data_IF_538654354038
#
_entry.id   IF_538654354038
#
_cell.length_a   1.000
_cell.length_b   1.000
_cell.length_c   1.000
_cell.angle_alpha   90.00
_cell.angle_beta   90.00
_cell.angle_gamma   90.00
#
_symmetry.space_group_name_H-M   'P 1'
#
loop_
_entity.id
_entity.type
_entity.pdbx_description
1 polymer ?
#
# COMPACT_ATOMS: atom_id res chain seq x y z
N UNK A 1 18.47 -24.43 15.57
CA UNK A 1 19.47 -23.69 16.61
C UNK A 1 19.33 -22.55 17.64
N UNK A 2 19.81 -22.92 18.41
CA UNK A 2 19.31 -21.96 19.79
C UNK A 2 19.36 -20.22 19.57
N UNK A 3 20.39 -20.25 18.76
CA UNK A 3 20.66 -18.52 18.35
C UNK A 3 20.29 -18.07 17.40
N UNK A 4 19.23 -18.69 16.62
CA UNK A 4 18.70 -18.34 15.39
C UNK A 4 17.49 -17.27 15.21
N UNK A 5 17.44 -16.23 14.49
CA UNK A 5 16.26 -15.62 14.82
C UNK A 5 15.86 -15.74 13.46
N UNK A 6 14.05 -15.23 13.63
CA UNK A 6 13.36 -15.64 12.42
C UNK A 6 12.35 -14.23 12.26
N UNK A 7 12.62 -13.43 11.17
CA UNK A 7 11.43 -12.95 10.89
C UNK A 7 10.45 -13.05 10.36
N UNK A 8 9.68 -12.35 11.35
CA UNK A 8 8.59 -13.09 11.63
C UNK A 8 6.88 -12.44 10.38
N UNK A 9 7.61 -11.06 9.59
CA UNK A 9 6.84 -10.08 9.19
C UNK A 9 7.14 -8.91 8.90
N UNK A 10 7.07 -8.24 7.53
CA UNK A 10 7.46 -6.78 7.26
C UNK A 10 6.81 -6.05 7.10
N UNK A 11 6.81 -5.07 7.83
CA UNK A 11 5.59 -4.16 7.78
C UNK A 11 6.26 -1.99 7.78
N UNK A 12 5.70 -2.23 5.88
CA UNK A 12 6.36 -0.67 5.78
C UNK A 12 5.48 0.12 6.80
N UNK A 13 5.87 1.22 7.15
CA UNK A 13 5.15 2.42 8.13
C UNK A 13 4.72 4.19 6.82
N UNK A 14 3.78 4.40 6.62
CA UNK A 14 3.54 5.60 5.78
C UNK A 14 3.24 6.56 7.19
N UNK A 15 3.92 7.35 6.67
CA UNK A 15 3.29 8.56 8.05
C UNK A 15 1.67 9.01 7.01
N UNK A 16 0.95 9.57 7.80
CA UNK A 16 -0.31 10.41 7.13
C UNK A 16 -0.81 11.56 8.49
N UNK A 17 -1.16 12.30 7.53
CA UNK A 17 -1.66 13.42 9.18
C UNK A 17 -3.75 13.26 8.39
N UNK A 18 -4.07 12.25 7.84
CA UNK A 18 -5.71 11.94 7.59
C UNK A 18 -5.71 10.52 7.69
N UNK A 19 -5.77 9.90 8.19
CA UNK A 19 -5.92 8.08 8.81
C UNK A 19 -7.24 7.80 7.94
N UNK A 20 -8.28 9.04 8.31
CA UNK A 20 -9.54 8.21 7.15
C UNK A 20 -9.58 8.18 5.72
N UNK A 21 -8.83 9.40 5.63
CA UNK A 21 -8.58 8.89 4.11
C UNK A 21 -7.61 8.11 3.41
N UNK A 22 -6.95 7.44 4.64
CA UNK A 22 -5.94 6.27 3.84
C UNK A 22 -6.47 4.95 4.21
N UNK A 23 -7.80 5.03 5.19
CA UNK A 23 -8.21 3.31 5.96
C UNK A 23 -9.15 3.60 4.45
N UNK A 24 -9.93 4.55 3.64
CA UNK A 24 -10.95 4.37 2.36
C UNK A 24 -9.58 3.49 1.56
N UNK A 25 -8.77 4.31 1.06
CA UNK A 25 -7.77 3.85 0.20
C UNK A 25 -7.62 2.31 0.32
N UNK A 26 -7.08 1.68 1.21
CA UNK A 26 -6.20 0.49 1.64
C UNK A 26 -7.69 -0.39 1.66
N UNK A 27 -8.91 -0.11 2.29
CA UNK A 27 -9.74 -0.68 2.37
C UNK A 27 -10.92 -1.15 1.14
N UNK A 28 -11.05 -0.16 0.21
CA UNK A 28 -12.24 0.19 -0.76
C UNK A 28 -10.94 -0.28 -1.93
N UNK A 29 -10.09 0.23 -1.66
CA UNK A 29 -9.09 0.23 -3.66
C UNK A 29 -8.33 -1.04 -3.31
N UNK A 30 -7.40 -1.11 -2.50
CA UNK A 30 -6.94 -2.73 -1.81
C UNK A 30 -7.23 -3.74 -1.33
N UNK A 31 -8.82 -3.70 -0.62
CA UNK A 31 -9.49 -4.62 -0.49
C UNK A 31 -8.69 -5.31 1.00
N UNK A 32 -7.89 -4.44 1.46
CA UNK A 32 -7.05 -5.36 2.47
C UNK A 32 -8.12 -4.97 3.68
N UNK A 33 -7.85 -5.84 4.81
CA UNK A 33 -8.57 -6.30 6.34
C UNK A 33 -7.91 -4.64 6.76
N UNK A 34 -8.84 -4.01 7.82
CA UNK A 34 -8.04 -3.17 8.58
C UNK A 34 -8.14 -3.91 10.21
N UNK A 35 -6.66 -4.76 10.63
CA UNK A 35 -6.40 -5.37 11.51
C UNK A 35 -6.27 -4.70 12.65
N UNK A 36 -5.66 -3.36 12.59
CA UNK A 36 -5.48 -3.26 14.26
C UNK A 36 -5.84 -0.92 13.82
N UNK A 37 -6.28 -1.02 15.16
CA UNK A 37 -6.78 0.65 14.80
C UNK A 37 -6.85 0.95 16.43
N UNK A 38 -5.18 1.60 16.86
CA UNK A 38 -5.22 2.45 18.02
C UNK A 38 -5.74 4.16 17.81
N UNK A 39 -6.09 4.07 17.33
CA UNK A 39 -6.53 5.98 16.83
C UNK A 39 -5.46 6.33 16.16
N UNK A 40 -3.80 6.33 16.34
CA UNK A 40 -2.94 6.89 15.90
C UNK A 40 -1.87 6.00 15.00
N UNK A 41 -2.16 4.45 14.80
CA UNK A 41 -1.48 3.34 13.88
C UNK A 41 -3.12 2.75 13.65
N UNK A 42 -3.09 2.99 12.20
CA UNK A 42 -3.62 1.68 11.41
C UNK A 42 -3.11 0.65 10.60
N UNK A 43 -3.28 -0.39 10.86
CA UNK A 43 -2.88 -1.61 10.39
C UNK A 43 -3.79 -2.40 9.14
N UNK A 44 -3.22 -2.73 8.04
CA UNK A 44 -3.86 -3.16 7.17
C UNK A 44 -3.50 -4.69 6.99
N UNK A 45 -4.10 -6.12 6.29
CA UNK A 45 -3.33 -7.05 6.16
C UNK A 45 -4.03 -7.37 4.87
N UNK A 46 -3.66 -8.23 4.20
CA UNK A 46 -3.93 -9.10 2.61
C UNK A 46 -4.82 -9.94 3.61
N UNK A 47 -6.18 -10.07 2.98
CA UNK A 47 -7.10 -11.27 3.34
C UNK A 47 -6.43 -12.53 3.41
N UNK A 48 -5.50 -12.53 1.92
CA UNK A 48 -4.90 -14.19 1.31
C UNK A 48 -3.77 -14.27 2.07
N UNK A 49 -3.09 -13.26 2.32
CA UNK A 49 -1.50 -13.54 3.68
C UNK A 49 -1.18 -12.68 4.31
N UNK A 50 -1.89 -13.00 5.45
CA UNK A 50 -2.36 -12.24 6.66
C UNK A 50 -0.88 -11.99 7.22
N UNK A 51 0.72 -11.98 6.84
CA UNK A 51 1.67 -11.38 7.04
C UNK A 51 2.30 -10.02 6.28
N UNK A 52 1.37 -10.31 4.83
CA UNK A 52 1.48 -8.85 4.34
C UNK A 52 1.16 -7.72 5.07
N UNK A 53 1.29 -6.70 5.36
CA UNK A 53 0.60 -5.57 6.16
C UNK A 53 1.31 -4.49 5.73
N UNK A 54 0.90 -3.01 6.02
CA UNK A 54 1.26 -2.17 5.83
C UNK A 54 0.20 -1.14 6.86
N UNK A 55 1.51 -0.64 7.62
CA UNK A 55 0.68 -0.07 9.13
C UNK A 55 0.80 1.67 8.49
N UNK A 56 0.05 2.81 8.36
CA UNK A 56 -0.23 3.90 9.00
C UNK A 56 -0.62 4.53 10.18
N UNK A 57 0.73 5.66 10.12
CA UNK A 57 1.29 6.48 11.78
C UNK A 57 0.68 7.66 11.23
N UNK A 58 -0.06 8.09 12.39
CA UNK A 58 -0.47 9.54 12.34
C UNK A 58 0.90 10.17 12.53
N UNK A 59 1.21 11.50 11.71
CA UNK A 59 2.24 12.40 11.96
C UNK A 59 2.09 13.68 12.69
N UNK A 60 2.68 14.04 13.39
CA UNK A 60 2.87 15.60 14.04
C UNK A 60 2.22 16.49 12.72
N UNK A 61 1.57 17.13 12.79
CA UNK A 61 1.52 18.26 12.07
C UNK A 61 1.78 19.76 12.11
N UNK A 62 2.39 19.56 13.00
CA UNK A 62 3.80 20.88 13.39
C UNK A 62 4.87 20.38 12.17
N UNK A 63 5.15 19.76 11.44
CA UNK A 63 5.70 19.17 10.74
C UNK A 63 5.47 18.90 9.39
N UNK A 64 6.30 19.24 8.28
CA UNK A 64 6.14 18.86 7.41
C UNK A 64 5.94 17.21 6.37
N UNK A 65 4.89 16.69 6.05
CA UNK A 65 4.85 15.54 5.67
C UNK A 65 5.56 15.34 4.58
N UNK A 66 6.45 14.25 4.44
CA UNK A 66 7.03 13.80 3.02
C UNK A 66 7.22 12.84 3.01
N UNK A 67 6.51 11.83 2.22
CA UNK A 67 6.34 10.50 1.76
C UNK A 67 7.11 10.43 0.38
N UNK A 68 7.45 11.13 -0.43
CA UNK A 68 7.63 11.30 -1.76
C UNK A 68 8.63 10.30 -2.43
N UNK A 69 9.38 9.93 -0.99
CA UNK A 69 10.67 8.85 -1.74
C UNK A 69 10.28 7.53 -1.20
N UNK A 70 9.07 7.06 -0.60
CA UNK A 70 8.35 6.28 -0.55
C UNK A 70 8.32 5.31 -1.32
N UNK A 71 8.45 4.20 -2.14
CA UNK A 71 8.14 3.80 -3.17
C UNK A 71 7.86 1.97 -2.74
N UNK A 72 7.00 1.11 -3.05
CA UNK A 72 6.39 0.03 -2.57
C UNK A 72 6.26 -0.78 -3.52
N UNK A 73 6.37 -2.22 -3.47
CA UNK A 73 5.78 -2.95 -4.68
C UNK A 73 4.39 -3.87 -3.87
N UNK A 74 3.84 -3.91 -5.07
CA UNK A 74 2.61 -5.09 -3.89
C UNK A 74 2.07 -5.58 -5.13
N UNK A 75 2.42 -7.21 -5.41
CA UNK A 75 1.87 -7.78 -6.57
C UNK A 75 0.42 -8.62 -5.87
N UNK A 76 -0.29 -7.95 -7.12
CA UNK A 76 -1.51 -8.94 -7.30
C UNK A 76 -1.77 -9.68 -7.93
N UNK A 77 -3.07 -10.62 -7.73
CA UNK A 77 -3.68 -11.33 -8.76
C UNK A 77 -3.81 -11.19 -10.00
N UNK A 78 -4.89 -10.10 -10.08
CA UNK A 78 -5.16 -9.59 -11.16
C UNK A 78 -4.93 -7.58 -11.15
N UNK A 79 -4.30 -7.66 -12.46
CA UNK A 79 -3.55 -6.45 -12.31
C UNK A 79 -5.06 -5.29 -13.34
N UNK A 80 -5.24 -6.38 -14.42
CA UNK A 80 -6.30 -5.75 -15.50
C UNK A 80 -7.25 -5.39 -14.53
N UNK A 81 -7.84 -5.99 -13.96
CA UNK A 81 -9.04 -5.57 -13.07
C UNK A 81 -9.03 -4.60 -11.92
N UNK A 82 -7.59 -4.51 -11.10
CA UNK A 82 -7.26 -3.69 -10.25
C UNK A 82 -7.14 -2.28 -11.32
N UNK A 83 -6.60 -2.08 -12.01
CA UNK A 83 -6.34 -0.99 -13.35
C UNK A 83 -7.84 -0.53 -13.51
N UNK A 84 -9.13 -1.49 -13.53
CA UNK A 84 -9.97 -0.77 -14.11
C UNK A 84 -10.73 -0.09 -12.30
N UNK A 85 -10.76 -0.55 -11.63
CA UNK A 85 -11.02 0.24 -10.79
C UNK A 85 -10.12 1.43 -9.65
N UNK A 86 -9.03 1.20 -10.29
CA UNK A 86 -8.17 2.51 -9.86
C UNK A 86 -8.84 3.57 -11.32
N UNK A 87 -9.12 3.07 -12.41
CA UNK A 87 -9.82 4.45 -12.83
C UNK A 87 -11.33 4.71 -12.24
N UNK A 88 -11.96 3.64 -11.69
CA UNK A 88 -13.73 3.80 -11.41
C UNK A 88 -13.08 4.99 -10.27
N UNK A 89 -12.95 4.70 -9.32
CA UNK A 89 -12.29 5.31 -8.20
C UNK A 89 -11.51 6.23 -8.02
N UNK A 90 -11.28 6.81 -9.15
CA UNK A 90 -10.69 8.56 -8.97
C UNK A 90 -9.10 8.11 -9.18
N UNK A 91 -8.20 7.55 -8.56
CA UNK A 91 -7.24 6.86 -7.98
C UNK A 91 -6.01 7.84 -8.67
N UNK A 92 -4.87 8.03 -8.27
CA UNK A 92 -4.31 8.82 -9.14
C UNK A 92 -2.97 8.01 -10.09
N UNK A 93 -2.89 7.97 -10.74
CA UNK A 93 -2.20 7.11 -11.68
C UNK A 93 -0.85 7.88 -12.39
N UNK A 94 0.13 7.78 -11.86
CA UNK A 94 0.84 8.15 -12.37
C UNK A 94 2.08 7.19 -13.15
N UNK A 95 2.00 6.30 -13.20
CA UNK A 95 2.34 5.61 -14.60
C UNK A 95 1.24 4.49 -14.53
N UNK A 96 0.84 4.94 -16.33
CA UNK A 96 -0.17 3.94 -16.59
C UNK A 96 0.14 2.66 -16.95
N UNK A 97 -0.82 1.72 -17.60
CA UNK A 97 -0.45 0.13 -17.00
C UNK A 97 0.21 -0.22 -18.64
N UNK A 98 1.54 -0.95 -17.99
CA UNK A 98 2.59 -1.62 -19.02
C UNK A 98 2.93 -2.96 -18.80
N UNK A 99 2.97 -3.80 -20.47
CA UNK A 99 3.68 -4.93 -19.99
C UNK A 99 5.05 -4.56 -20.00
N UNK A 100 5.71 -4.69 -19.10
CA UNK A 100 7.38 -4.89 -19.61
C UNK A 100 8.16 -6.12 -19.97
N UNK A 101 9.12 -5.29 -20.75
CA UNK A 101 10.08 -6.43 -21.38
C UNK A 101 10.25 -8.15 -20.37
N UNK A 102 10.29 -7.82 -19.09
CA UNK A 102 10.49 -8.40 -18.28
C UNK A 102 9.59 -9.44 -17.72
N UNK A 103 8.60 -9.31 -18.02
CA UNK A 103 7.53 -10.63 -18.00
C UNK A 103 6.59 -9.77 -16.81
N UNK A 104 6.22 -8.69 -16.38
CA UNK A 104 5.88 -7.87 -15.52
C UNK A 104 4.74 -7.25 -16.18
N UNK A 105 3.61 -7.01 -15.56
CA UNK A 105 2.55 -6.12 -16.00
C UNK A 105 2.12 -5.10 -14.67
N UNK A 106 2.43 -3.87 -15.16
CA UNK A 106 2.40 -3.01 -13.93
C UNK A 106 1.96 -1.71 -14.17
N UNK A 107 1.06 -0.97 -13.03
CA UNK A 107 1.29 0.21 -13.38
C UNK A 107 1.56 1.00 -11.75
N UNK A 108 1.68 2.42 -11.39
CA UNK A 108 1.46 2.68 -10.37
C UNK A 108 0.93 3.87 -9.63
N UNK A 109 0.55 4.13 -9.04
CA UNK A 109 -0.75 4.96 -8.03
C UNK A 109 -0.03 5.66 -6.93
N UNK A 110 -0.26 6.98 -6.98
CA UNK A 110 0.21 8.06 -5.87
C UNK A 110 -1.05 7.43 -5.02
N UNK A 111 -0.80 6.61 -3.38
CA UNK A 111 -1.09 6.75 -1.96
C UNK A 111 -1.90 7.98 -1.73
N UNK A 112 -2.55 8.25 -0.77
CA UNK A 112 -3.37 9.31 0.10
C UNK A 112 -2.29 10.40 0.38
N UNK A 113 -1.39 9.52 1.27
CA UNK A 113 0.31 10.78 2.09
C UNK A 113 1.48 11.04 1.34
N UNK A 114 1.11 10.41 0.04
CA UNK A 114 2.42 11.05 -1.19
C UNK A 114 3.05 10.01 -1.46
N UNK A 115 3.03 8.77 -0.79
CA UNK A 115 3.78 7.43 -1.29
C UNK A 115 3.52 6.83 -2.70
N UNK A 116 4.40 6.60 -3.46
CA UNK A 116 4.24 6.02 -4.63
C UNK A 116 3.95 4.11 -4.76
N UNK A 117 3.16 3.87 -5.21
CA UNK A 117 3.12 2.27 -5.23
C UNK A 117 3.01 1.72 -6.52
N UNK A 118 3.65 0.52 -6.86
CA UNK A 118 4.01 -0.05 -7.44
C UNK A 118 3.18 -1.13 -7.55
N UNK A 119 2.02 -1.60 -8.32
CA UNK A 119 1.00 -2.40 -8.33
C UNK A 119 1.42 -3.41 -9.48
N UNK A 120 1.54 -4.34 -9.82
CA UNK A 120 1.91 -5.85 -10.59
C UNK A 120 1.67 -7.09 -10.48
N UNK A 121 2.04 -7.62 -11.48
CA UNK A 121 0.98 -9.30 -11.45
C UNK A 121 2.31 -9.89 -12.76
N UNK A 122 2.59 -10.75 -12.45
CA UNK A 122 3.74 -11.66 -13.14
C UNK A 122 3.01 -12.62 -14.15
#
# INVERSE_FOLDING_TARGET
>A
MKNSISINRIVPNIFSNDLENSKQFYTNFLEMDLVMDMEWILTFASKENPTSQISIVQFDKQEKLDNTATFLSIEVSDIDKLYERAKKQNIEIVYPITEEPWGVKRFFVKEPNGATINLLAH
#
